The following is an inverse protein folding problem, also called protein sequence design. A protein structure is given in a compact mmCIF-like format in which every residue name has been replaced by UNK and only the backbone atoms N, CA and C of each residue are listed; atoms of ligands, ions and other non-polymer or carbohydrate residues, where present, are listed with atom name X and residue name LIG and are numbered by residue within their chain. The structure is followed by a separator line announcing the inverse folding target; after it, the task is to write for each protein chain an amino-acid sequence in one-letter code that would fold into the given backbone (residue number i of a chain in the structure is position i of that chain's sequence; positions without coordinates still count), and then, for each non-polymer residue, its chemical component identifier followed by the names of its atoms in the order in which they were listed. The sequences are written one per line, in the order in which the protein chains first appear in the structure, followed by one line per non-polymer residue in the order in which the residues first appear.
data_IF_007217681877
#
_entry.id   IF_007217681877
#
_cell.length_a   1.000
_cell.length_b   1.000
_cell.length_c   1.000
_cell.angle_alpha   90.00
_cell.angle_beta   90.00
_cell.angle_gamma   90.00
#
_symmetry.space_group_name_H-M   'P 1'
#
loop_
_entity.id
_entity.type
_entity.pdbx_description
1 polymer ?
#
# COMPACT_ATOMS: atom_id res chain seq x y z
N UNK A 1 -0.49 9.66 32.85
CA UNK A 1 -0.67 10.46 32.85
C UNK A 1 0.49 11.30 32.56
N UNK A 2 0.73 12.37 31.86
CA UNK A 2 1.82 13.46 31.33
C UNK A 2 1.73 14.65 32.57
N UNK A 3 0.49 15.05 32.26
CA UNK A 3 0.14 16.71 32.65
C UNK A 3 -1.17 16.21 33.88
N UNK A 4 -1.56 16.61 35.04
CA UNK A 4 -2.69 16.55 35.86
C UNK A 4 -3.35 17.62 35.83
N UNK A 5 -2.76 18.61 35.31
CA UNK A 5 -3.54 20.07 35.13
C UNK A 5 -4.56 19.81 34.01
N UNK A 6 -3.73 19.62 32.67
CA UNK A 6 -4.45 19.23 31.34
C UNK A 6 -6.14 18.36 31.58
N UNK A 7 -5.15 17.56 32.38
CA UNK A 7 -6.06 16.06 32.42
C UNK A 7 -7.69 16.70 32.96
N UNK A 8 -7.46 17.45 34.42
CA UNK A 8 -8.41 18.24 35.17
C UNK A 8 -9.04 19.19 34.28
N UNK A 9 -8.69 19.79 33.64
CA UNK A 9 -9.42 21.05 32.27
C UNK A 9 -10.16 20.49 31.51
N UNK A 10 -9.72 19.55 30.99
CA UNK A 10 -10.27 18.67 29.50
C UNK A 10 -11.41 17.65 30.21
N UNK A 11 -11.15 17.13 31.29
CA UNK A 11 -12.30 16.19 32.23
C UNK A 11 -13.32 17.42 32.41
N UNK A 12 -13.19 18.37 33.30
CA UNK A 12 -14.14 19.01 34.09
C UNK A 12 -15.10 19.85 32.46
N UNK A 13 -14.42 19.76 31.38
CA UNK A 13 -15.06 20.29 29.98
C UNK A 13 -15.65 19.24 29.30
N UNK A 14 -15.54 18.53 29.74
CA UNK A 14 -15.80 17.18 29.09
C UNK A 14 -17.37 16.95 29.43
N UNK A 15 -17.56 16.64 30.77
CA UNK A 15 -18.37 16.68 32.02
C UNK A 15 -19.42 17.81 31.84
N UNK A 16 -19.07 19.29 31.21
CA UNK A 16 -20.29 20.35 31.48
C UNK A 16 -20.57 20.17 29.73
N UNK A 17 -19.62 19.69 28.55
CA UNK A 17 -20.10 19.54 27.51
C UNK A 17 -21.20 18.03 27.44
N UNK A 18 -20.98 16.98 27.72
CA UNK A 18 -21.56 15.98 28.22
C UNK A 18 -23.41 16.20 28.43
N UNK A 19 -23.39 17.04 29.66
CA UNK A 19 -25.01 18.02 30.35
C UNK A 19 -25.44 18.58 29.80
N UNK A 20 -24.76 19.42 28.90
CA UNK A 20 -25.44 20.78 27.91
C UNK A 20 -25.95 19.50 26.49
N UNK A 21 -25.13 18.90 25.87
CA UNK A 21 -25.48 18.10 25.04
C UNK A 21 -26.22 17.16 25.19
N UNK A 22 -26.26 16.14 26.12
CA UNK A 22 -27.43 15.58 26.66
C UNK A 22 -28.70 16.44 27.38
N UNK A 23 -28.76 17.12 27.74
CA UNK A 23 -30.03 18.23 28.20
C UNK A 23 -31.06 18.72 26.63
N UNK A 24 -29.94 19.16 25.65
CA UNK A 24 -30.46 19.51 24.15
C UNK A 24 -31.54 18.51 23.71
N UNK A 25 -30.12 17.32 23.14
CA UNK A 25 -31.25 15.85 22.68
C UNK A 25 -32.54 16.20 23.63
N UNK A 26 -32.22 15.95 24.94
CA UNK A 26 -33.89 15.11 25.83
C UNK A 26 -34.74 16.50 25.23
N UNK A 27 -34.59 17.74 24.61
CA UNK A 27 -35.62 18.71 24.29
C UNK A 27 -35.47 18.65 23.25
N UNK A 28 -35.29 17.80 22.07
CA UNK A 28 -35.52 17.10 20.81
C UNK A 28 -34.92 17.53 19.82
N UNK A 29 -33.72 18.24 20.27
CA UNK A 29 -32.26 18.72 19.23
C UNK A 29 -31.90 16.88 18.42
N UNK A 30 -32.39 16.74 17.19
CA UNK A 30 -31.41 15.72 16.32
C UNK A 30 -30.13 15.07 15.97
N UNK A 31 -29.49 14.45 16.80
CA UNK A 31 -28.11 14.42 16.12
C UNK A 31 -28.50 13.85 14.64
N UNK A 32 -27.63 14.54 13.34
CA UNK A 32 -27.87 13.88 12.06
C UNK A 32 -26.82 13.16 12.30
N UNK A 33 -27.64 11.97 10.99
CA UNK A 33 -26.94 10.65 10.87
C UNK A 33 -26.58 10.27 9.18
N UNK A 34 -25.70 9.47 8.76
CA UNK A 34 -25.34 9.16 7.51
C UNK A 34 -25.83 7.83 7.31
N UNK A 35 -26.72 7.22 6.27
CA UNK A 35 -26.63 5.86 6.19
C UNK A 35 -25.65 4.88 5.63
N UNK A 36 -24.62 4.07 5.65
CA UNK A 36 -23.81 3.37 5.67
C UNK A 36 -24.20 1.85 5.88
N UNK A 37 -24.44 1.50 3.97
CA UNK A 37 -24.71 0.34 3.36
C UNK A 37 -23.45 -0.72 3.60
N UNK A 38 -23.57 -1.52 4.65
CA UNK A 38 -22.40 -2.55 4.71
C UNK A 38 -22.82 -3.62 3.83
N UNK A 39 -22.19 -3.98 2.96
CA UNK A 39 -22.06 -4.42 1.84
C UNK A 39 -21.42 -6.46 2.80
N UNK A 40 -22.09 -7.20 2.93
CA UNK A 40 -21.98 -8.37 2.99
C UNK A 40 -22.39 -9.09 1.79
N UNK A 41 -21.05 -9.42 1.39
CA UNK A 41 -21.10 -10.68 0.62
C UNK A 41 -21.56 -12.12 1.17
N UNK A 42 -22.95 -12.19 0.44
CA UNK A 42 -23.33 -13.51 0.47
C UNK A 42 -24.76 -13.21 1.38
N UNK A 43 -25.23 -11.82 1.86
CA UNK A 43 -26.62 -11.59 1.92
C UNK A 43 -27.57 -11.32 0.62
N UNK A 44 -28.44 -11.57 0.40
CA UNK A 44 -29.17 -10.92 -0.57
C UNK A 44 -29.99 -9.48 -0.17
N UNK A 45 -29.90 -9.27 0.96
CA UNK A 45 -30.25 -8.02 1.38
C UNK A 45 -29.52 -6.91 2.32
N UNK A 46 -29.18 -5.75 1.69
CA UNK A 46 -28.29 -4.88 2.20
C UNK A 46 -28.63 -4.94 3.53
N UNK A 47 -27.53 -4.49 4.48
CA UNK A 47 -27.77 -4.41 6.22
C UNK A 47 -27.30 -2.73 5.79
N UNK A 48 -28.07 -1.91 6.66
CA UNK A 48 -27.99 -0.45 6.64
C UNK A 48 -27.63 0.34 7.94
N UNK A 49 -26.81 0.41 8.26
CA UNK A 49 -25.97 0.87 9.72
C UNK A 49 -26.34 2.47 9.58
N UNK A 50 -26.92 3.10 10.46
CA UNK A 50 -27.22 4.20 10.81
C UNK A 50 -25.47 4.94 11.52
N UNK A 51 -25.46 5.86 11.35
CA UNK A 51 -23.57 6.27 11.76
C UNK A 51 -24.56 7.90 12.03
N UNK A 52 -24.25 8.37 13.38
CA UNK A 52 -24.48 9.39 13.75
C UNK A 52 -23.31 10.81 13.52
N UNK A 53 -23.72 11.64 12.95
CA UNK A 53 -22.65 12.33 12.70
C UNK A 53 -22.54 13.48 13.63
N UNK A 54 -21.69 12.75 14.88
CA UNK A 54 -21.63 13.20 16.31
C UNK A 54 -20.70 14.87 15.77
N UNK A 55 -19.99 14.85 14.92
CA UNK A 55 -18.37 16.19 14.58
C UNK A 55 -19.34 16.89 14.11
N UNK A 56 -20.73 16.65 13.35
CA UNK A 56 -21.61 18.19 12.98
C UNK A 56 -22.38 18.10 13.56
N UNK A 57 -22.96 18.03 14.70
CA UNK A 57 -23.62 18.10 15.41
C UNK A 57 -23.02 18.69 16.38
N UNK A 58 -21.78 19.02 16.73
CA UNK A 58 -20.51 19.84 17.84
C UNK A 58 -20.36 20.79 17.05
N UNK A 59 -20.49 20.88 15.83
CA UNK A 59 -19.49 21.96 15.29
C UNK A 59 -20.83 22.82 15.16
N UNK A 60 -22.55 22.57 14.95
CA UNK A 60 -23.41 23.35 15.00
C UNK A 60 -23.68 24.54 16.33
N UNK A 61 -22.66 23.91 17.35
CA UNK A 61 -23.00 24.27 18.80
C UNK A 61 -21.51 24.90 19.63
N UNK A 62 -21.04 24.86 18.67
CA UNK A 62 -19.47 25.47 18.67
C UNK A 62 -19.51 26.89 19.85
N UNK A 63 -20.24 27.44 19.53
CA UNK A 63 -20.59 28.94 20.23
C UNK A 63 -20.70 28.67 21.43
N UNK A 64 -21.97 27.05 22.07
CA UNK A 64 -22.51 27.02 22.84
C UNK A 64 -21.49 26.00 24.07
N UNK A 65 -20.72 25.57 23.42
CA UNK A 65 -19.34 24.96 23.99
C UNK A 65 -18.42 25.86 24.81
N UNK A 66 -18.35 27.32 24.13
CA UNK A 66 -16.96 27.97 24.43
C UNK A 66 -17.52 28.67 25.55
N UNK A 67 -18.66 29.05 25.59
CA UNK A 67 -19.85 29.51 26.59
C UNK A 67 -19.40 28.46 28.20
N UNK A 68 -19.16 27.28 27.83
CA UNK A 68 -19.05 26.85 29.20
C UNK A 68 -17.97 27.14 29.98
N UNK A 69 -18.08 26.86 31.39
CA UNK A 69 -17.30 27.97 32.57
C UNK A 69 -16.13 26.86 32.64
N UNK A 70 -15.79 25.74 31.98
CA UNK A 70 -14.71 25.30 31.70
C UNK A 70 -14.07 25.37 30.82
N UNK A 71 -14.56 25.77 29.66
CA UNK A 71 -13.78 26.08 28.42
C UNK A 71 -12.45 26.85 28.19
N UNK A 72 -12.47 27.95 29.20
CA UNK A 72 -11.36 29.05 29.07
C UNK A 72 -10.31 28.53 29.65
N UNK A 73 -10.26 27.31 30.78
CA UNK A 73 -9.52 26.59 31.56
C UNK A 73 -8.71 25.42 30.95
N UNK A 74 -9.50 24.47 29.98
CA UNK A 74 -9.56 23.59 28.89
C UNK A 74 -8.54 24.39 27.37
N UNK A 75 -9.56 25.50 27.10
CA UNK A 75 -8.70 25.85 25.69
C UNK A 75 -7.19 26.64 26.01
N UNK A 76 -6.71 27.01 27.74
CA UNK A 76 -5.87 27.82 27.93
C UNK A 76 -4.74 26.32 28.04
N UNK A 77 -5.17 25.42 28.89
CA UNK A 77 -4.61 24.01 29.11
C UNK A 77 -3.41 23.94 27.86
N UNK A 78 -4.65 23.71 26.57
CA UNK A 78 -4.11 23.14 25.43
C UNK A 78 -3.35 24.22 24.76
N UNK A 79 -3.87 25.81 25.04
CA UNK A 79 -2.43 26.63 24.18
C UNK A 79 -1.20 26.45 24.79
N UNK A 80 -0.76 26.00 25.52
CA UNK A 80 0.19 25.52 25.96
C UNK A 80 1.17 24.52 25.69
N UNK A 81 0.52 23.99 24.20
CA UNK A 81 0.88 23.13 22.99
C UNK A 81 0.25 23.49 21.96
N UNK A 82 0.44 24.54 21.50
CA UNK A 82 0.09 25.02 20.12
C UNK A 82 0.57 24.78 18.97
N UNK A 83 1.74 24.61 19.19
CA UNK A 83 2.87 24.15 18.25
C UNK A 83 2.19 22.71 17.85
N UNK A 84 2.18 21.77 18.86
CA UNK A 84 1.51 20.53 18.39
C UNK A 84 0.65 19.88 17.64
N UNK A 85 -0.52 21.23 18.03
CA UNK A 85 -2.84 21.08 18.09
C UNK A 85 -2.90 21.10 16.69
N UNK A 86 -1.98 21.93 15.37
CA UNK A 86 -2.27 21.12 13.89
C UNK A 86 -2.34 19.75 13.96
N UNK A 87 -1.17 19.18 14.53
CA UNK A 87 -0.89 17.59 14.34
C UNK A 87 -1.96 16.96 14.41
N UNK A 88 -2.64 17.20 15.76
CA UNK A 88 -3.55 16.42 16.52
C UNK A 88 -4.81 16.53 15.52
N UNK A 89 -5.21 17.78 15.51
CA UNK A 89 -6.57 18.09 14.06
C UNK A 89 -6.35 17.49 13.22
N UNK A 90 -4.93 17.75 12.55
CA UNK A 90 -4.71 16.87 11.38
C UNK A 90 -5.24 15.19 11.20
N UNK A 91 -4.90 14.78 12.56
CA UNK A 91 -4.72 13.30 12.83
C UNK A 91 -6.59 13.02 12.98
N UNK A 92 -7.17 13.78 13.34
CA UNK A 92 -8.85 13.41 13.25
C UNK A 92 -9.36 14.00 11.98
N UNK A 93 -8.50 14.40 10.82
CA UNK A 93 -9.52 14.59 9.93
C UNK A 93 -9.18 16.47 9.73
N UNK A 94 -9.40 17.29 11.06
CA UNK A 94 -10.33 18.74 11.10
C UNK A 94 -9.11 19.75 10.54
N UNK A 95 -9.59 20.50 10.09
CA UNK A 95 -8.37 21.79 9.82
C UNK A 95 -7.53 21.94 11.18
N UNK A 96 -6.17 21.77 10.77
CA UNK A 96 -4.69 22.63 11.39
C UNK A 96 -4.98 23.62 12.34
N UNK A 97 -5.61 24.65 11.10
CA UNK A 97 -5.12 26.11 12.03
C UNK A 97 -6.42 26.31 13.12
N UNK A 98 -7.70 25.07 13.56
CA UNK A 98 -8.52 25.95 14.47
C UNK A 98 -7.62 26.14 15.21
N UNK A 99 -6.93 25.87 16.07
CA UNK A 99 -6.17 26.33 17.31
C UNK A 99 -7.24 25.23 18.47
N UNK A 100 -6.81 25.91 19.66
CA UNK A 100 -7.77 25.37 20.87
C UNK A 100 -8.73 24.86 20.99
N UNK A 101 -10.10 25.88 21.00
CA UNK A 101 -11.44 25.58 20.42
C UNK A 101 -11.75 24.60 19.38
N UNK A 102 -10.93 24.61 18.33
CA UNK A 102 -11.43 23.30 17.53
C UNK A 102 -10.77 21.92 17.95
N UNK A 103 -9.22 22.05 18.88
CA UNK A 103 -8.87 20.39 19.16
C UNK A 103 -9.80 20.36 20.81
N UNK A 104 -10.40 21.33 21.44
CA UNK A 104 -11.20 21.08 22.35
C UNK A 104 -12.41 19.78 21.71
N UNK A 105 -12.66 20.47 20.35
CA UNK A 105 -14.57 20.16 19.87
C UNK A 105 -14.35 18.70 18.85
N UNK A 106 -13.11 18.37 18.26
CA UNK A 106 -12.20 17.75 17.60
C UNK A 106 -12.21 16.16 18.84
N UNK A 107 -11.65 16.56 20.04
CA UNK A 107 -11.54 15.58 21.32
C UNK A 107 -12.64 15.35 21.85
N UNK A 108 -14.27 16.13 21.78
CA UNK A 108 -15.63 15.99 21.81
C UNK A 108 -15.78 14.68 21.16
N UNK A 109 -15.65 15.05 19.77
CA UNK A 109 -16.47 14.48 18.71
C UNK A 109 -15.67 12.77 19.63
N UNK A 110 -14.44 12.61 19.79
CA UNK A 110 -14.16 11.29 19.94
C UNK A 110 -14.46 10.92 21.28
N UNK A 111 -14.76 11.20 21.88
CA UNK A 111 -15.31 10.86 23.09
C UNK A 111 -16.83 10.60 23.06
N UNK A 112 -17.72 11.21 22.27
CA UNK A 112 -18.95 10.76 21.90
C UNK A 112 -19.19 9.94 20.52
N UNK A 113 -17.95 9.72 19.95
CA UNK A 113 -17.97 9.05 18.68
C UNK A 113 -19.23 7.92 18.90
N UNK A 114 -19.99 8.03 17.87
CA UNK A 114 -21.36 6.92 17.53
C UNK A 114 -22.32 7.14 18.97
N UNK A 115 -21.93 8.04 19.74
CA UNK A 115 -23.47 8.06 20.85
C UNK A 115 -24.35 9.38 20.47
N UNK A 116 -25.27 9.63 21.07
CA UNK A 116 -26.43 10.34 20.88
C UNK A 116 -26.87 10.14 22.18
N UNK A 117 -26.78 10.27 23.35
CA UNK A 117 -27.06 10.09 24.13
C UNK A 117 -25.90 11.24 25.18
N UNK A 118 -24.69 11.38 24.41
CA UNK A 118 -24.22 12.24 24.81
C UNK A 118 -23.41 11.57 26.64
N UNK A 119 -23.47 10.28 26.94
CA UNK A 119 -23.72 10.20 28.35
C UNK A 119 -22.00 10.18 28.31
N UNK A 120 -21.25 10.65 29.33
CA UNK A 120 -19.74 10.09 29.46
C UNK A 120 -19.16 9.10 30.06
N UNK A 121 -18.65 8.23 29.08
CA UNK A 121 -18.18 7.42 30.09
C UNK A 121 -16.43 7.22 30.19
N UNK A 122 -16.37 6.90 30.91
CA UNK A 122 -14.66 7.14 31.64
C UNK A 122 -13.67 6.36 30.69
N UNK A 123 -14.19 5.27 30.23
CA UNK A 123 -13.22 4.02 29.43
C UNK A 123 -12.92 5.05 28.02
N UNK A 124 -14.33 5.42 27.31
CA UNK A 124 -13.81 6.49 26.11
C UNK A 124 -13.28 7.63 26.44
N UNK A 125 -13.48 8.51 27.46
CA UNK A 125 -12.53 9.64 27.61
C UNK A 125 -11.32 9.37 28.04
N UNK A 126 -10.62 8.42 29.01
CA UNK A 126 -9.35 7.96 29.17
C UNK A 126 -8.71 7.52 28.08
N UNK A 127 -9.26 6.77 27.09
CA UNK A 127 -8.94 6.62 25.30
C UNK A 127 -8.73 7.70 24.65
N UNK A 128 -9.68 8.84 24.54
CA UNK A 128 -9.66 9.62 23.70
C UNK A 128 -8.18 10.75 24.64
N UNK A 129 -8.47 10.48 25.72
CA UNK A 129 -7.25 11.45 26.70
C UNK A 129 -5.97 11.19 26.35
N UNK A 130 -5.54 9.45 26.56
CA UNK A 130 -4.42 9.46 26.14
C UNK A 130 -4.04 9.34 24.48
N UNK A 131 -4.25 9.57 24.15
CA UNK A 131 -4.40 9.74 22.26
C UNK A 131 -4.04 11.86 22.07
N UNK A 132 -4.76 11.96 23.04
CA UNK A 132 -4.29 13.55 23.20
C UNK A 132 -2.50 13.81 23.44
N UNK A 133 -3.15 13.23 24.83
CA UNK A 133 -1.51 13.00 25.95
C UNK A 133 -0.42 12.66 24.62
N UNK A 134 -0.35 11.58 23.76
CA UNK A 134 0.61 11.07 23.39
C UNK A 134 0.96 12.04 22.49
N UNK A 135 -0.14 12.67 21.64
CA UNK A 135 0.45 13.49 19.79
C UNK A 135 1.18 14.84 20.70
N UNK A 136 0.33 15.33 22.31
CA UNK A 136 0.95 16.51 22.91
C UNK A 136 2.40 16.80 23.48
N UNK A 137 2.48 15.29 23.77
CA UNK A 137 3.65 15.07 24.66
C UNK A 137 4.93 14.13 24.29
N UNK A 138 4.30 13.22 23.39
CA UNK A 138 5.83 11.73 22.61
C UNK A 138 5.57 12.48 21.66
N UNK A 139 4.51 13.47 20.63
CA UNK A 139 4.17 13.56 19.17
C UNK A 139 4.53 12.61 17.97
N UNK A 140 4.16 11.46 18.82
CA UNK A 140 4.05 10.22 18.03
C UNK A 140 2.38 9.93 17.78
N UNK A 141 2.38 9.92 16.51
CA UNK A 141 1.05 9.08 15.65
C UNK A 141 1.23 7.89 15.43
N UNK A 142 -0.15 7.07 15.16
CA UNK A 142 -0.27 5.59 14.44
C UNK A 142 -0.32 6.08 13.16
N UNK A 143 -0.20 5.71 12.06
CA UNK A 143 -0.80 5.55 10.76
C UNK A 143 -0.93 4.48 10.35
N UNK A 144 -1.70 3.87 9.42
CA UNK A 144 -2.18 2.64 8.99
C UNK A 144 -2.09 3.01 7.43
N UNK A 145 -1.55 2.84 5.71
CA UNK A 145 -2.08 2.80 4.67
C UNK A 145 -1.69 1.23 4.28
N UNK A 146 -3.14 1.25 3.69
CA UNK A 146 -3.40 0.45 2.73
C UNK A 146 -3.55 0.32 1.34
N UNK A 147 -3.85 -0.82 0.80
CA UNK A 147 -3.53 -0.40 -0.94
C UNK A 147 -4.26 -1.73 -1.74
N UNK A 148 -5.24 -1.91 -2.41
CA UNK A 148 -5.63 -3.18 -2.81
C UNK A 148 -4.62 -4.17 -4.04
N UNK A 149 -4.86 -4.95 -3.26
CA UNK A 149 -3.64 -5.98 -4.50
C UNK A 149 -4.37 -6.61 -5.40
N UNK A 150 -4.61 -6.43 -6.29
CA UNK A 150 -4.92 -7.24 -7.61
C UNK A 150 -4.34 -8.10 -7.83
N UNK A 151 -4.92 -9.55 -8.49
CA UNK A 151 -4.04 -10.88 -9.02
C UNK A 151 -3.93 -11.66 -8.03
N UNK A 152 -4.06 -11.32 -6.42
CA UNK A 152 -3.48 -12.36 -5.26
C UNK A 152 -4.68 -12.87 -4.48
N UNK A 153 -4.94 -14.25 -4.15
CA UNK A 153 -5.69 -14.28 -2.89
C UNK A 153 -4.81 -15.20 -1.87
N UNK A 154 -4.63 -14.61 -0.50
CA UNK A 154 -4.17 -15.23 0.56
C UNK A 154 -4.80 -16.49 1.95
N UNK A 155 -4.68 -17.26 1.98
CA UNK A 155 -5.02 -18.49 2.60
C UNK A 155 -5.74 -18.01 4.15
N UNK A 156 -4.48 -17.10 4.66
CA UNK A 156 -4.92 -16.67 6.08
C UNK A 156 -5.29 -15.26 6.12
N UNK A 157 -5.97 -15.17 7.30
CA UNK A 157 -6.42 -13.62 7.59
C UNK A 157 -5.22 -12.46 7.22
N UNK A 158 -3.99 -12.91 7.93
CA UNK A 158 -3.21 -11.79 7.85
C UNK A 158 -1.47 -12.66 7.55
N UNK A 159 -0.99 -12.32 6.69
CA UNK A 159 0.73 -12.34 6.49
C UNK A 159 1.39 -11.45 6.55
N UNK A 160 1.86 -11.24 7.43
CA UNK A 160 3.13 -10.46 8.25
C UNK A 160 4.29 -10.27 7.66
N UNK A 161 4.80 -9.58 6.76
CA UNK A 161 5.92 -9.17 6.18
C UNK A 161 7.35 -8.74 6.89
N UNK A 162 6.81 -7.99 8.04
CA UNK A 162 8.26 -7.46 8.73
C UNK A 162 7.79 -5.56 8.47
N UNK A 163 8.69 -5.19 9.28
CA UNK A 163 8.84 -3.71 9.02
C UNK A 163 7.87 -3.11 9.60
N UNK A 164 6.50 -3.42 9.52
CA UNK A 164 4.91 -2.83 9.92
C UNK A 164 4.26 -3.23 8.31
N UNK A 165 5.00 -3.65 7.61
CA UNK A 165 4.25 -4.33 6.50
C UNK A 165 3.25 -5.89 6.67
N UNK A 166 2.23 -6.06 5.69
CA UNK A 166 1.75 -7.23 5.46
C UNK A 166 0.85 -7.43 4.61
N UNK A 167 0.32 -8.07 4.10
CA UNK A 167 -0.90 -8.35 3.12
C UNK A 167 -2.05 -8.83 4.08
N UNK A 168 -3.18 -8.68 4.26
CA UNK A 168 -4.19 -8.61 4.48
C UNK A 168 -5.76 -9.42 4.23
N UNK A 169 -6.39 -10.12 4.38
CA UNK A 169 -7.86 -10.22 3.70
C UNK A 169 -8.42 -9.10 4.26
N UNK A 170 -9.10 -8.33 3.06
CA UNK A 170 -9.87 -6.93 3.37
C UNK A 170 -10.87 -7.45 4.36
N UNK A 171 -11.56 -7.91 4.35
CA UNK A 171 -12.94 -8.27 5.15
C UNK A 171 -11.85 -8.60 6.98
N UNK A 172 -10.95 -8.98 6.90
CA UNK A 172 -10.15 -9.26 7.95
C UNK A 172 -9.51 -7.76 8.87
N UNK A 173 -9.78 -6.71 8.18
CA UNK A 173 -9.38 -5.36 8.42
C UNK A 173 -10.54 -4.85 8.79
N UNK A 174 -10.41 -4.24 10.55
CA UNK A 174 -11.52 -3.97 11.18
C UNK A 174 -11.63 -2.37 10.32
N UNK A 175 -13.18 -1.76 9.53
CA UNK A 175 -13.05 -0.57 9.58
C UNK A 175 -12.40 -0.59 8.23
N UNK A 176 -11.96 -0.61 7.61
CA UNK A 176 -10.81 -0.93 5.87
C UNK A 176 -11.91 -0.05 5.24
N UNK A 177 -11.49 0.85 4.17
CA UNK A 177 -12.40 1.66 3.23
C UNK A 177 -13.02 0.80 2.73
N UNK A 178 -14.45 0.93 2.19
CA UNK A 178 -14.83 0.78 1.29
C UNK A 178 -14.80 0.36 0.00
N UNK A 179 -14.13 1.09 -0.45
CA UNK A 179 -13.50 1.41 -2.11
C UNK A 179 -12.82 0.67 -2.09
N UNK A 180 -11.70 0.29 -1.25
CA UNK A 180 -10.39 -0.55 -1.31
C UNK A 180 -11.45 -1.74 -1.15
N UNK A 181 -12.03 -2.37 -0.51
CA UNK A 181 -13.01 -3.75 -0.26
C UNK A 181 -13.31 -4.08 -1.29
N UNK A 182 -13.99 -3.31 -2.45
CA UNK A 182 -14.73 -3.35 -3.52
C UNK A 182 -13.61 -3.38 -4.48
N UNK A 183 -12.32 -3.11 -4.45
CA UNK A 183 -11.82 -3.45 -5.02
C UNK A 183 -10.36 -4.76 -5.55
N UNK A 184 -10.58 -5.35 -4.27
CA UNK A 184 -9.75 -6.36 -4.25
C UNK A 184 -9.98 -7.18 -2.54
N UNK A 185 -9.86 -8.38 -2.39
CA UNK A 185 -9.77 -9.40 -1.35
C UNK A 185 -8.91 -9.22 -0.48
N UNK A 186 -7.41 -8.46 -1.07
CA UNK A 186 -6.48 -8.21 -0.28
C UNK A 186 -5.90 -7.22 -0.53
N UNK A 187 -5.55 -6.92 0.74
CA UNK A 187 -5.05 -5.25 1.06
C UNK A 187 -3.63 -5.28 1.48
N UNK A 188 -2.60 -4.80 0.61
CA UNK A 188 -0.76 -4.46 1.58
C UNK A 188 -1.83 -3.17 2.61
N UNK A 189 -1.08 -3.99 3.58
CA UNK A 189 -0.73 -2.54 4.54
C UNK A 189 0.11 -2.52 5.39
N UNK A 190 0.67 -1.34 5.17
CA UNK A 190 1.52 -0.78 6.19
C UNK A 190 1.58 0.46 7.28
N UNK A 191 2.04 0.00 8.26
CA UNK A 191 1.31 0.46 9.64
C UNK A 191 3.15 1.56 10.02
N UNK A 192 2.92 2.58 10.46
CA UNK A 192 4.02 3.11 10.94
C UNK A 192 3.55 3.78 12.00
N UNK A 193 4.87 4.36 13.15
CA UNK A 193 4.42 5.53 14.05
C UNK A 193 5.43 6.51 13.28
N UNK A 194 4.90 7.58 13.19
CA UNK A 194 4.55 9.13 12.85
C UNK A 194 5.57 9.66 14.31
N UNK A 195 6.72 10.20 14.11
CA UNK A 195 7.46 10.99 14.67
C UNK A 195 7.32 12.31 14.21
N UNK A 196 7.60 13.74 14.81
CA UNK A 196 7.33 14.96 14.57
C UNK A 196 8.53 15.39 13.44
N UNK A 197 9.01 14.42 13.16
CA UNK A 197 9.85 14.89 11.79
C UNK A 197 10.27 13.87 10.67
N UNK A 198 9.20 13.25 10.86
CA UNK A 198 9.10 11.78 10.19
C UNK A 198 8.61 12.39 8.90
N UNK A 199 9.36 11.68 7.61
CA UNK A 199 8.38 11.65 6.43
C UNK A 199 7.15 11.35 6.22
N UNK A 200 6.23 11.62 5.21
CA UNK A 200 4.96 11.58 4.90
C UNK A 200 4.47 9.94 5.16
N UNK A 201 3.39 9.57 5.89
CA UNK A 201 3.65 8.52 5.98
C UNK A 201 2.74 8.23 4.46
N UNK A 202 2.07 8.28 3.26
CA UNK A 202 2.13 7.99 2.06
C UNK A 202 3.48 7.70 1.50
N UNK A 203 4.56 8.63 1.41
CA UNK A 203 5.89 8.72 1.19
C UNK A 203 6.46 7.26 1.68
N UNK A 204 6.21 6.79 2.92
CA UNK A 204 6.97 5.66 3.11
C UNK A 204 6.97 4.59 2.71
N UNK A 205 5.17 4.25 2.73
CA UNK A 205 4.17 3.29 2.58
C UNK A 205 4.29 3.31 0.71
N UNK A 206 4.72 3.88 -0.23
CA UNK A 206 4.58 4.04 -1.75
C UNK A 206 6.15 3.52 -1.84
N UNK A 207 7.31 3.76 -0.89
CA UNK A 207 8.15 3.04 -1.57
C UNK A 207 8.52 1.55 -0.62
N UNK A 208 7.78 1.22 0.11
CA UNK A 208 7.51 -0.34 0.97
C UNK A 208 6.74 -1.12 -0.41
N UNK A 209 5.11 -0.28 -0.72
CA UNK A 209 4.35 -1.00 -1.66
C UNK A 209 5.25 -1.19 -2.89
N UNK A 210 5.92 -0.39 -3.29
CA UNK A 210 6.69 -0.41 -4.58
C UNK A 210 7.82 -2.04 -4.34
N UNK A 211 8.14 -1.59 -3.42
CA UNK A 211 9.28 -3.11 -3.06
C UNK A 211 8.43 -4.26 -2.89
N UNK A 212 7.42 -4.42 -2.23
CA UNK A 212 6.37 -5.31 -2.34
C UNK A 212 6.11 -5.98 -3.77
N UNK A 213 6.04 -4.99 -4.59
CA UNK A 213 5.58 -5.17 -5.65
C UNK A 213 6.23 -6.30 -6.55
N UNK A 214 7.64 -5.32 -6.95
CA UNK A 214 8.29 -6.26 -6.92
C UNK A 214 8.95 -7.80 -6.56
N UNK A 215 9.08 -7.64 -5.70
CA UNK A 215 9.19 -8.93 -4.71
C UNK A 215 7.86 -9.98 -5.36
N UNK A 216 6.85 -9.63 -5.12
CA UNK A 216 5.43 -10.32 -5.53
C UNK A 216 5.73 -11.22 -7.20
N UNK A 217 6.42 -10.11 -7.52
CA UNK A 217 6.01 -10.14 -9.41
C UNK A 217 7.42 -11.08 -9.39
N UNK A 218 8.28 -10.80 -8.59
CA UNK A 218 9.60 -11.93 -9.10
C UNK A 218 9.28 -13.61 -8.16
N UNK A 219 8.26 -13.43 -7.21
CA UNK A 219 8.09 -14.82 -6.70
C UNK A 219 6.88 -15.49 -7.73
N UNK A 220 6.17 -15.09 -7.85
CA UNK A 220 5.36 -15.49 -8.90
C UNK A 220 5.06 -15.23 -10.15
N UNK A 221 4.88 -15.95 -10.98
CA UNK A 221 4.35 -15.50 -12.48
C UNK A 221 2.76 -15.07 -12.88
N UNK A 222 2.14 -14.90 -11.85
CA UNK A 222 1.21 -13.93 -11.90
C UNK A 222 0.78 -13.10 -11.92
N UNK A 223 -0.44 -12.44 -12.60
CA UNK A 223 -0.15 -10.85 -12.94
C UNK A 223 -0.63 -10.00 -11.79
N UNK A 224 -0.03 -9.75 -10.58
CA UNK A 224 0.06 -9.15 -9.81
C UNK A 224 0.18 -7.86 -10.00
N UNK A 225 -1.05 -6.80 -9.20
CA UNK A 225 -0.59 -5.34 -9.33
C UNK A 225 -1.29 -4.40 -8.15
N UNK A 226 -1.11 -3.35 -8.26
CA UNK A 226 -2.21 -2.67 -7.52
C UNK A 226 -3.01 -2.28 -7.25
N UNK A 227 -4.19 -1.40 -7.02
CA UNK A 227 -5.13 -0.47 -7.11
C UNK A 227 -4.41 1.27 -7.14
N UNK A 228 -4.90 1.74 -8.03
CA UNK A 228 -4.71 3.16 -8.31
C UNK A 228 -4.63 4.44 -6.91
N UNK A 229 -5.52 3.51 -5.85
CA UNK A 229 -5.67 4.64 -5.13
C UNK A 229 -5.26 4.08 -3.51
N UNK A 230 -4.27 4.20 -2.65
CA UNK A 230 -4.51 3.92 -1.52
C UNK A 230 -5.05 5.09 -0.41
N UNK A 231 -5.22 4.28 0.64
CA UNK A 231 -5.78 5.01 1.78
C UNK A 231 -4.97 4.78 3.07
N UNK A 232 -5.10 6.09 3.50
CA UNK A 232 -5.00 6.56 4.80
C UNK A 232 -4.92 6.83 5.91
N UNK A 233 -5.27 6.24 7.17
CA UNK A 233 -6.24 6.53 8.52
C UNK A 233 -4.39 6.88 9.53
N UNK A 234 -4.64 7.87 10.15
CA UNK A 234 -4.23 8.59 11.12
C UNK A 234 -4.80 8.30 12.49
N UNK A 235 -4.21 7.38 13.64
CA UNK A 235 -4.88 7.15 14.55
C UNK A 235 -6.17 6.97 14.18
N UNK A 236 -7.24 7.04 15.04
CA UNK A 236 -8.81 6.66 14.91
C UNK A 236 -9.58 7.27 13.84
N UNK A 237 -8.69 8.71 12.99
CA UNK A 237 -8.86 9.50 12.23
C UNK A 237 -9.78 8.98 10.62
N UNK A 238 -10.24 10.08 10.11
CA UNK A 238 -10.96 9.07 8.95
C UNK A 238 -10.08 8.61 7.60
N UNK A 239 -10.64 7.59 6.98
CA UNK A 239 -9.47 7.33 5.77
C UNK A 239 -9.71 8.62 4.66
N UNK A 240 -8.40 8.41 4.09
CA UNK A 240 -8.02 9.92 3.00
C UNK A 240 -7.32 9.04 2.22
N UNK A 241 -8.30 9.18 1.04
CA UNK A 241 -7.69 8.30 -0.13
C UNK A 241 -6.47 9.32 -1.09
N UNK A 242 -5.90 8.47 -1.48
CA UNK A 242 -4.58 9.26 -2.10
C UNK A 242 -4.07 8.45 -3.50
N UNK A 243 -3.61 9.53 -4.94
CA UNK A 243 -2.54 8.19 -5.86
C UNK A 243 -1.05 8.29 -5.02
N UNK A 244 -0.83 6.72 -5.53
CA UNK A 244 0.19 6.72 -4.81
C UNK A 244 1.25 6.16 -6.20
N UNK A 245 0.86 6.40 -7.08
CA UNK A 245 1.75 5.92 -8.55
C UNK A 245 2.80 4.60 -8.41
N UNK A 246 2.17 3.61 -8.01
CA UNK A 246 2.89 2.25 -7.65
C UNK A 246 1.99 1.31 -8.80
N UNK A 247 2.66 1.41 -9.98
CA UNK A 247 2.56 0.11 -10.45
C UNK A 247 0.92 -0.93 -10.88
N UNK A 248 -0.12 0.84 -10.91
CA UNK A 248 -1.42 0.66 -11.11
C UNK A 248 -1.44 -0.14 -12.98
N UNK A 249 -1.03 -1.22 -13.27
CA UNK A 249 -0.81 -1.70 -14.20
C UNK A 249 -2.47 -1.70 -14.85
N UNK A 250 -2.97 -1.56 -16.05
CA UNK A 250 -3.66 -1.77 -17.06
C UNK A 250 -3.71 -3.19 -17.34
N UNK A 251 -2.53 -3.62 -17.16
CA UNK A 251 -3.34 -5.28 -16.96
C UNK A 251 -4.53 -6.01 -16.82
N UNK A 252 -5.11 -6.96 -18.26
CA UNK A 252 -6.10 -7.69 -17.76
C UNK A 252 -5.47 -8.35 -17.17
N UNK A 253 -6.22 -8.56 -16.00
CA UNK A 253 -5.95 -9.61 -15.02
C UNK A 253 -6.66 -11.23 -15.27
N UNK A 254 -5.65 -12.23 -15.74
CA UNK A 254 -6.18 -13.47 -15.90
C UNK A 254 -6.04 -14.09 -15.02
N UNK A 255 -6.86 -14.68 -14.25
CA UNK A 255 -6.53 -15.66 -12.83
C UNK A 255 -5.99 -14.89 -11.24
N UNK A 256 -6.17 -15.62 -9.99
CA UNK A 256 -5.58 -15.11 -9.12
C UNK A 256 -4.74 -16.47 -8.64
N UNK A 257 -3.39 -15.23 -8.06
CA UNK A 257 -2.62 -16.19 -7.32
C UNK A 257 -2.67 -16.38 -6.05
N UNK A 258 -3.27 -17.94 -5.86
CA UNK A 258 -3.33 -18.01 -4.45
C UNK A 258 -2.45 -18.29 -3.53
N UNK A 259 -1.79 -17.61 -2.38
CA UNK A 259 -0.54 -18.22 -1.53
C UNK A 259 -1.77 -19.11 -0.25
N UNK A 260 -0.78 -20.43 -0.38
CA UNK A 260 -1.71 -21.40 0.79
C UNK A 260 -1.00 -21.37 2.08
N UNK A 261 -1.08 -21.40 2.83
CA UNK A 261 -0.85 -21.25 4.36
C UNK A 261 0.60 -21.66 4.51
N UNK A 262 1.35 -22.87 3.61
CA UNK A 262 2.35 -23.08 4.07
C UNK A 262 3.49 -22.30 3.24
N UNK A 263 3.19 -21.84 2.35
CA UNK A 263 4.02 -20.68 1.26
C UNK A 263 4.17 -19.56 2.02
N UNK A 264 3.65 -19.01 3.31
CA UNK A 264 3.81 -17.74 4.02
C UNK A 264 4.96 -17.45 4.72
N UNK A 265 5.68 -18.45 4.88
CA UNK A 265 7.09 -18.20 5.47
C UNK A 265 8.16 -18.01 4.42
N UNK A 266 7.53 -18.68 3.07
CA UNK A 266 8.70 -18.77 1.83
C UNK A 266 8.91 -17.37 1.33
N UNK A 267 7.44 -16.74 0.93
CA UNK A 267 6.85 -15.54 0.54
C UNK A 267 8.04 -14.47 1.64
N UNK A 268 7.69 -14.56 2.99
CA UNK A 268 8.09 -13.87 4.22
C UNK A 268 9.32 -13.97 3.93
N UNK A 269 10.55 -14.70 3.72
CA UNK A 269 11.66 -15.25 3.32
C UNK A 269 12.09 -14.31 2.17
N UNK A 270 11.87 -14.63 1.34
CA UNK A 270 12.00 -13.80 0.11
C UNK A 270 11.49 -12.48 -0.13
N UNK A 271 10.42 -11.78 0.41
CA UNK A 271 10.22 -10.31 0.67
C UNK A 271 11.28 -10.00 1.14
N UNK A 272 11.57 -10.16 2.54
CA UNK A 272 12.83 -9.62 2.73
C UNK A 272 14.26 -9.81 2.57
N UNK A 273 14.49 -11.07 1.82
CA UNK A 273 15.56 -11.25 0.88
C UNK A 273 15.85 -10.15 -0.02
N UNK A 274 14.38 -9.81 -0.76
CA UNK A 274 14.40 -8.72 -2.38
C UNK A 274 14.66 -7.70 -1.78
N UNK A 275 13.94 -7.07 -0.25
CA UNK A 275 14.21 -5.63 0.40
C UNK A 275 15.54 -5.49 0.58
N UNK A 276 16.28 -6.65 0.94
CA UNK A 276 17.70 -5.77 1.69
C UNK A 276 18.87 -5.86 -0.01
N UNK A 277 18.52 -7.00 -0.61
CA UNK A 277 19.47 -6.78 -2.21
C UNK A 277 18.90 -6.27 -3.25
N UNK A 278 17.72 -5.58 -3.18
CA UNK A 278 17.44 -4.80 -3.83
C UNK A 278 18.34 -3.77 -5.12
N UNK A 279 18.50 -3.69 -5.95
CA UNK A 279 20.17 -2.90 -6.71
C UNK A 279 19.54 -1.54 -6.72
N UNK A 280 20.29 -0.48 -6.62
CA UNK A 280 20.47 0.79 -6.54
C UNK A 280 20.96 1.68 -7.57
N UNK A 281 21.46 0.78 -8.30
CA UNK A 281 22.53 1.35 -9.81
C UNK A 281 22.74 -0.15 -10.51
N UNK A 282 23.06 0.45 -12.01
CA UNK A 282 23.72 -0.92 -13.05
C UNK A 282 22.79 -1.03 -13.52
N UNK A 283 23.66 -2.05 -14.73
CA UNK A 283 22.66 -3.29 -15.33
C UNK A 283 21.58 -4.12 -14.73
N UNK A 284 21.80 -4.47 -13.59
CA UNK A 284 20.89 -5.55 -12.99
C UNK A 284 19.45 -4.42 -12.10
N UNK A 285 19.96 -3.15 -11.60
CA UNK A 285 18.93 -2.48 -11.33
C UNK A 285 18.15 -1.84 -12.72
N UNK A 286 18.82 -1.38 -13.81
CA UNK A 286 18.32 -1.65 -14.85
C UNK A 286 17.41 -2.43 -15.51
N UNK A 287 17.84 -3.53 -15.99
CA UNK A 287 16.92 -4.91 -16.09
C UNK A 287 15.85 -4.97 -15.56
N UNK A 288 15.22 -4.55 -13.82
CA UNK A 288 14.44 -4.79 -13.04
C UNK A 288 13.39 -3.72 -13.42
N UNK A 289 13.90 -2.62 -13.63
CA UNK A 289 13.10 -1.63 -13.96
C UNK A 289 11.95 -1.75 -14.90
N UNK A 290 13.17 -2.50 -16.08
CA UNK A 290 12.73 -2.82 -17.35
C UNK A 290 10.99 -3.40 -17.35
N UNK A 291 11.59 -4.73 -16.68
CA UNK A 291 10.87 -6.20 -15.97
C UNK A 291 9.57 -5.11 -15.63
N UNK A 292 9.67 -4.71 -14.26
CA UNK A 292 8.57 -3.83 -13.66
C UNK A 292 7.55 -2.58 -14.73
N UNK A 293 8.69 -2.05 -15.60
CA UNK A 293 7.95 -1.52 -16.70
C UNK A 293 6.84 -2.32 -17.64
N UNK A 294 7.77 -3.72 -18.33
CA UNK A 294 6.59 -4.46 -19.13
C UNK A 294 5.64 -5.32 -18.13
N UNK A 295 5.44 -5.26 -17.31
CA UNK A 295 4.24 -5.91 -16.48
C UNK A 295 3.32 -4.74 -15.93
N UNK A 296 3.58 -3.69 -16.50
CA UNK A 296 2.36 -2.30 -15.97
C UNK A 296 2.28 -2.48 -17.53
N UNK A 297 2.63 -2.77 -18.62
CA UNK A 297 1.77 -2.56 -20.18
C UNK A 297 0.48 -2.97 -20.73
N UNK A 298 -0.21 -2.62 -21.11
CA UNK A 298 -1.43 -2.78 -21.40
C UNK A 298 -1.73 -4.44 -22.33
N UNK A 299 -0.40 -4.65 -23.08
CA UNK A 299 -0.55 -5.36 -24.13
C UNK A 299 1.14 -6.18 -24.33
N UNK A 300 1.03 -7.65 -24.59
CA UNK A 300 2.15 -8.25 -24.14
C UNK A 300 3.21 -7.75 -25.46
N UNK A 301 3.05 -7.21 -27.06
CA UNK A 301 3.30 -6.62 -27.26
C UNK A 301 4.09 -4.74 -27.23
N UNK A 302 3.42 -4.15 -26.69
CA UNK A 302 4.01 -3.40 -25.95
C UNK A 302 4.95 -3.43 -24.86
N UNK A 303 4.51 -4.42 -24.04
CA UNK A 303 5.62 -5.25 -23.02
C UNK A 303 7.34 -5.95 -23.87
N UNK A 304 7.38 -6.23 -24.62
CA UNK A 304 8.06 -6.63 -25.61
C UNK A 304 9.70 -5.46 -25.64
N UNK A 305 9.40 -4.91 -25.80
CA UNK A 305 10.46 -3.84 -25.74
C UNK A 305 10.93 -3.92 -24.78
N UNK A 306 9.87 -3.67 -23.57
CA UNK A 306 10.54 -3.57 -21.72
C UNK A 306 11.75 -4.59 -21.20
N UNK A 307 11.07 -5.98 -22.39
CA UNK A 307 11.69 -7.46 -21.73
C UNK A 307 12.85 -7.32 -22.42
N UNK A 308 13.23 -6.96 -23.81
CA UNK A 308 13.99 -6.99 -24.77
C UNK A 308 15.35 -6.60 -24.09
N UNK A 309 14.77 -5.04 -23.35
CA UNK A 309 15.88 -3.88 -22.70
C UNK A 309 16.42 -4.72 -21.88
N UNK A 310 15.55 -5.22 -20.65
CA UNK A 310 16.33 -5.67 -19.63
C UNK A 310 16.81 -7.41 -19.94
N UNK A 311 16.19 -8.03 -20.79
CA UNK A 311 17.62 -8.94 -21.15
C UNK A 311 18.57 -8.54 -21.76
N UNK A 312 18.48 -7.77 -22.83
CA UNK A 312 20.13 -7.27 -22.97
C UNK A 312 21.24 -6.36 -21.95
N UNK A 313 20.24 -5.67 -21.07
CA UNK A 313 20.97 -4.83 -19.91
C UNK A 313 22.00 -6.34 -18.96
N UNK A 314 21.47 -7.65 -19.23
CA UNK A 314 22.08 -8.35 -18.44
C UNK A 314 23.09 -9.33 -19.04
N UNK A 315 22.82 -9.22 -20.35
CA UNK A 315 22.85 -10.61 -21.24
C UNK A 315 23.98 -9.53 -22.66
N UNK A 316 24.12 -8.85 -22.88
CA UNK A 316 24.45 -8.36 -24.30
C UNK A 316 24.95 -7.08 -23.84
N UNK A 317 25.57 -6.09 -22.96
CA UNK A 317 25.38 -4.80 -22.43
C UNK A 317 26.70 -4.07 -23.34
N UNK A 318 27.77 -5.35 -24.71
CA UNK A 318 28.32 -4.57 -25.40
C UNK A 318 27.27 -3.75 -26.53
N UNK A 319 25.74 -4.06 -26.91
CA UNK A 319 25.16 -3.60 -27.32
C UNK A 319 24.37 -4.30 -28.25
N UNK A 320 23.45 -4.23 -29.27
CA UNK A 320 22.45 -4.93 -29.95
C UNK A 320 23.28 -5.59 -31.07
N UNK A 321 24.25 -4.79 -31.80
CA UNK A 321 24.78 -5.16 -33.14
C UNK A 321 26.07 -6.38 -32.91
N UNK A 322 26.12 -6.36 -31.29
CA UNK A 322 27.20 -8.36 -31.14
C UNK A 322 25.99 -9.32 -31.31
N UNK A 323 24.91 -9.56 -31.18
CA UNK A 323 23.96 -10.39 -31.60
C UNK A 323 23.98 -12.14 -30.58
N UNK A 324 24.60 -11.33 -29.88
CA UNK A 324 25.01 -12.73 -29.07
C UNK A 324 23.66 -13.25 -27.72
N UNK A 325 22.66 -11.61 -27.57
CA UNK A 325 21.15 -12.14 -26.97
C UNK A 325 20.72 -13.22 -26.85
N UNK A 326 20.55 -14.04 -28.46
CA UNK A 326 20.04 -15.55 -28.58
C UNK A 326 20.60 -16.59 -27.79
N UNK A 327 22.17 -16.49 -27.95
CA UNK A 327 22.81 -17.59 -27.88
C UNK A 327 23.14 -17.70 -25.96
N UNK A 328 23.25 -16.67 -25.37
CA UNK A 328 23.43 -16.40 -24.02
C UNK A 328 22.50 -16.84 -23.62
N UNK A 329 20.91 -16.41 -23.77
CA UNK A 329 20.09 -16.83 -23.34
C UNK A 329 19.22 -18.10 -23.37
N UNK A 330 19.62 -18.47 -24.10
CA UNK A 330 19.80 -20.19 -24.38
C UNK A 330 20.65 -20.84 -23.25
N UNK A 331 21.98 -20.32 -23.54
CA UNK A 331 22.89 -20.95 -22.59
C UNK A 331 22.64 -21.49 -20.70
N UNK A 332 22.04 -20.15 -20.33
CA UNK A 332 21.32 -20.00 -19.45
C UNK A 332 20.19 -20.49 -18.89
N UNK A 333 19.37 -20.22 -19.88
CA UNK A 333 17.51 -20.55 -19.78
C UNK A 333 17.01 -22.18 -20.20
N UNK A 334 18.08 -22.67 -20.97
CA UNK A 334 17.71 -23.56 -21.45
C UNK A 334 18.53 -25.35 -21.21
N UNK A 335 18.00 -26.05 -21.27
CA UNK A 335 18.52 -27.53 -21.07
C UNK A 335 19.26 -27.75 -22.93
N UNK A 336 20.67 -28.67 -23.05
CA UNK A 336 21.47 -28.45 -24.27
C UNK A 336 20.68 -28.70 -25.44
N UNK A 337 19.75 -29.61 -25.25
CA UNK A 337 19.01 -30.28 -26.76
C UNK A 337 18.34 -29.06 -27.14
N UNK A 338 17.68 -28.00 -25.88
CA UNK A 338 16.62 -27.00 -26.07
C UNK A 338 17.41 -25.67 -26.69
N UNK A 339 18.54 -25.43 -26.55
CA UNK A 339 19.58 -24.19 -26.55
C UNK A 339 19.18 -23.80 -28.00
N UNK A 340 19.33 -24.54 -28.99
CA UNK A 340 19.01 -24.28 -30.52
C UNK A 340 17.36 -23.23 -30.72
N UNK A 341 16.41 -24.17 -30.40
CA UNK A 341 15.05 -23.89 -30.43
C UNK A 341 14.61 -22.43 -29.54
N UNK A 342 15.17 -22.26 -28.35
CA UNK A 342 15.13 -21.02 -27.67
C UNK A 342 15.86 -19.97 -28.39
N UNK A 343 17.10 -20.19 -28.56
CA UNK A 343 17.73 -18.96 -29.75
C UNK A 343 17.33 -18.42 -30.57
N UNK A 344 16.70 -18.99 -31.28
CA UNK A 344 15.29 -19.33 -32.57
C UNK A 344 14.20 -18.07 -32.05
N UNK A 345 13.96 -18.40 -31.25
CA UNK A 345 12.53 -17.69 -30.11
C UNK A 345 13.07 -16.42 -30.07
N UNK A 346 14.14 -15.99 -29.28
CA UNK A 346 14.48 -15.17 -28.76
C UNK A 346 14.77 -14.06 -30.00
N UNK A 347 15.74 -14.86 -31.15
CA UNK A 347 15.85 -14.51 -32.19
C UNK A 347 14.09 -13.32 -33.05
N UNK A 348 13.59 -14.79 -33.07
CA UNK A 348 11.96 -14.04 -33.66
C UNK A 348 11.92 -12.92 -33.16
N UNK A 349 11.76 -12.92 -31.27
CA UNK A 349 11.32 -11.36 -31.00
C UNK A 349 12.12 -10.69 -30.98
N UNK A 350 13.30 -10.36 -31.15
CA UNK A 350 14.42 -9.20 -32.00
C UNK A 350 13.70 -8.84 -33.07
N UNK A 351 13.32 -9.84 -33.80
CA UNK A 351 12.28 -9.48 -35.32
C UNK A 351 11.24 -8.46 -35.33
N UNK A 352 9.98 -9.20 -34.23
CA UNK A 352 8.92 -9.21 -33.99
C UNK A 352 9.33 -7.30 -33.45
N UNK A 353 10.50 -7.19 -32.41
CA UNK A 353 10.48 -5.90 -31.76
C UNK A 353 10.54 -4.76 -32.97
N UNK A 354 10.98 -4.97 -33.83
CA UNK A 354 11.26 -4.24 -35.36
C UNK A 354 10.14 -3.64 -35.62
N UNK A 355 9.10 -4.82 -36.14
CA UNK A 355 7.66 -4.63 -36.54
C UNK A 355 6.77 -4.12 -35.50
N UNK A 356 7.46 -3.93 -34.32
CA UNK A 356 6.39 -3.38 -32.63
C UNK A 356 6.38 -1.64 -32.93
N UNK A 357 8.14 -1.22 -33.10
CA UNK A 357 8.16 -0.47 -33.15
C UNK A 357 8.05 0.47 -34.34
N UNK A 358 7.59 0.10 -35.63
CA UNK A 358 7.36 0.02 -36.87
C UNK A 358 5.56 0.58 -36.51
N UNK A 359 5.19 -0.13 -35.64
CA UNK A 359 3.32 -0.20 -35.73
C UNK A 359 2.92 -1.71 -36.24
N UNK A 360 3.58 -2.26 -37.02
CA UNK A 360 3.12 -3.20 -37.74
C UNK A 360 3.24 -4.69 -37.80
N UNK A 361 2.96 -5.00 -36.25
CA UNK A 361 3.33 -6.24 -35.60
C UNK A 361 2.08 -6.83 -35.59
N UNK A 362 2.22 -8.17 -36.24
CA UNK A 362 1.25 -9.23 -36.12
C UNK A 362 0.40 -9.16 -34.74
N UNK A 363 -0.83 -9.30 -34.35
CA UNK A 363 -1.04 -9.56 -32.94
C UNK A 363 -1.93 -11.13 -32.96
N UNK A 364 -1.44 -12.01 -32.31
CA UNK A 364 -2.65 -13.18 -32.10
C UNK A 364 -1.78 -14.04 -30.76
N UNK A 365 -2.29 -15.04 -30.19
CA UNK A 365 -1.96 -16.37 -29.46
C UNK A 365 -0.48 -16.49 -29.31
N UNK A 366 0.16 -16.63 -30.59
CA UNK A 366 1.51 -17.07 -30.48
C UNK A 366 2.64 -15.80 -30.22
N UNK A 367 2.25 -14.76 -30.30
CA UNK A 367 2.94 -13.69 -30.18
C UNK A 367 3.07 -13.16 -28.92
N UNK A 368 1.84 -13.86 -27.88
CA UNK A 368 1.88 -13.25 -26.74
C UNK A 368 2.28 -14.32 -26.14
N UNK A 369 2.23 -15.99 -26.41
CA UNK A 369 3.11 -16.74 -25.65
C UNK A 369 4.45 -16.69 -25.62
N UNK A 370 5.10 -16.41 -26.85
CA UNK A 370 6.54 -15.91 -27.18
C UNK A 370 7.37 -14.49 -25.99
N UNK A 371 6.17 -13.54 -25.89
CA UNK A 371 6.73 -12.79 -24.91
C UNK A 371 6.53 -13.31 -23.57
N UNK A 372 5.31 -13.77 -23.56
CA UNK A 372 5.33 -14.12 -21.95
C UNK A 372 6.77 -15.30 -21.61
N UNK A 373 6.99 -15.85 -22.37
CA UNK A 373 8.19 -16.95 -21.83
C UNK A 373 9.21 -16.09 -21.88
N UNK A 374 9.43 -14.75 -22.81
CA UNK A 374 10.67 -14.37 -22.60
C UNK A 374 10.57 -13.38 -21.39
N UNK A 375 9.45 -13.20 -21.22
CA UNK A 375 9.47 -12.56 -19.64
C UNK A 375 9.39 -13.14 -18.58
N UNK A 376 9.44 -14.47 -18.79
CA UNK A 376 9.35 -15.84 -17.63
C UNK A 376 10.83 -15.29 -17.46
N UNK A 377 11.39 -15.83 -18.93
CA UNK A 377 12.86 -16.19 -18.88
C UNK A 377 13.78 -14.94 -17.77
N UNK A 378 13.16 -13.74 -17.91
CA UNK A 378 13.83 -12.39 -17.47
C UNK A 378 13.50 -12.61 -15.64
N UNK A 379 12.56 -12.47 -15.41
CA UNK A 379 12.10 -12.78 -14.77
C UNK A 379 12.66 -13.97 -13.37
N UNK A 380 13.16 -15.42 -14.22
CA UNK A 380 13.89 -16.58 -13.52
C UNK A 380 15.65 -15.46 -13.16
N UNK A 381 15.90 -14.92 -14.47
CA UNK A 381 17.74 -14.37 -13.97
C UNK A 381 17.36 -13.32 -13.20
N UNK A 382 16.54 -12.14 -13.08
CA UNK A 382 16.45 -11.54 -11.70
C UNK A 382 16.27 -12.02 -10.69
N UNK A 383 15.16 -12.66 -10.39
CA UNK A 383 15.21 -13.61 -9.52
C UNK A 383 16.29 -14.65 -8.72
N UNK A 384 16.88 -14.91 -9.33
CA UNK A 384 18.38 -15.99 -9.01
C UNK A 384 19.33 -14.92 -9.24
N UNK A 385 19.64 -14.12 -9.52
CA UNK A 385 20.55 -13.21 -9.34
C UNK A 385 20.15 -12.91 -7.91
N UNK A 386 19.05 -12.16 -7.77
CA UNK A 386 18.77 -11.44 -6.49
C UNK A 386 18.91 -12.42 -5.50
N UNK A 387 18.59 -13.71 -5.32
CA UNK A 387 18.58 -14.57 -4.54
C UNK A 387 20.17 -15.17 -4.43
N UNK A 388 21.09 -14.58 -5.44
CA UNK A 388 21.94 -15.38 -5.12
C UNK A 388 22.35 -16.72 -5.79
N UNK A 389 21.92 -17.46 -6.60
CA UNK A 389 21.66 -18.73 -7.07
C UNK A 389 23.05 -18.43 -8.08
N UNK A 390 22.89 -17.22 -9.09
CA UNK A 390 23.46 -17.07 -10.25
C UNK A 390 24.51 -15.62 -9.56
N UNK A 391 25.72 -15.55 -10.05
CA UNK A 391 26.56 -14.99 -10.30
C UNK A 391 25.77 -13.24 -10.92
N UNK A 392 26.32 -12.25 -11.06
CA UNK A 392 25.61 -11.29 -11.21
C UNK A 392 26.05 -11.07 -12.66
N UNK A 393 27.26 -11.91 -13.08
CA UNK A 393 28.01 -11.65 -14.07
C UNK A 393 27.77 -12.64 -15.05
N UNK A 394 26.22 -12.46 -15.86
CA UNK A 394 25.59 -13.26 -16.32
C UNK A 394 26.04 -13.52 -17.71
N UNK A 395 26.44 -12.61 -18.29
CA UNK A 395 27.22 -12.32 -19.53
C UNK A 395 28.70 -13.75 -19.65
N UNK A 396 29.53 -13.38 -18.54
CA UNK A 396 30.70 -14.04 -18.46
C UNK A 396 30.58 -15.45 -18.25
N UNK A 397 28.93 -15.98 -17.56
CA UNK A 397 28.90 -17.42 -16.86
C UNK A 397 27.97 -17.78 -18.50
N UNK A 398 27.15 -17.10 -19.71
CA UNK A 398 27.15 -18.04 -20.39
C UNK A 398 28.02 -18.14 -21.76
N UNK A 399 28.92 -17.43 -21.51
CA UNK A 399 30.09 -17.32 -22.59
C UNK A 399 30.68 -18.64 -22.28
N UNK A 400 31.23 -18.66 -20.90
CA UNK A 400 31.58 -20.11 -20.82
C UNK A 400 30.55 -21.14 -20.68
N UNK A 401 29.32 -21.55 -20.49
CA UNK A 401 28.45 -22.85 -20.98
C UNK A 401 28.37 -22.76 -22.21
N UNK A 402 28.76 -21.46 -23.22
CA UNK A 402 28.70 -21.74 -24.62
C UNK A 402 29.96 -22.40 -25.09
N UNK A 403 31.09 -21.96 -24.80
CA UNK A 403 32.41 -22.99 -25.04
C UNK A 403 32.59 -24.40 -24.22
N UNK A 404 32.00 -24.46 -23.36
CA UNK A 404 31.86 -25.89 -22.81
C UNK A 404 31.02 -26.85 -23.85
N UNK A 405 30.37 -26.16 -24.38
CA UNK A 405 29.43 -26.76 -25.28
C UNK A 405 29.44 -27.14 -26.53
N UNK A 406 30.69 -26.83 -26.95
CA UNK A 406 31.29 -26.54 -28.76
C UNK A 406 32.05 -28.24 -28.06
N UNK A 407 31.96 -28.35 -29.55
CA UNK A 407 32.69 -29.74 -29.99
C UNK A 407 33.66 -29.62 -30.09
N UNK A 408 34.71 -30.36 -29.26
CA UNK A 408 36.49 -30.31 -29.88
C UNK A 408 36.92 -30.72 -30.70
#
# INVERSE_FOLDING_TARGET
MRSHTLHAAVRAFAEEAASLLAGETAQGAEVPFELEETASRGHRTPLYCYRPLVGEFLRTRASALERLPAHPAAAGALADHADRLPRYLSALGERPSGGPPAALQAFLGRVFAEQTDFALDDARFDRAYARLEEVLFAGRTDAVVVLPVLGLDIASDEVVLGEGLSLRRAEALPGAPTEAVEQADVLAVFRAVIEDRAPDPFAQAGRRFRRLLTALRLYDDGAIAFGPVAWVRVDDGPWRGGLLGTGAGAAAYEGVVLLEAEEEDELRAFCNLIARRMPRAGELAWALGRYEMACERASGTEALTDVLLGLRALLEPEGQQSGQLPGRLAALCATPPERAALAARAAHAISLERAVVAGTAPHGEQVDELIDELAGHLRALLRDVLCGHLDSDLRTLADRLIAEAAPA
#
